data_IF_317929737505
#
_entry.id   IF_317929737505
#
_cell.length_a   1.000
_cell.length_b   1.000
_cell.length_c   1.000
_cell.angle_alpha   90.00
_cell.angle_beta   90.00
_cell.angle_gamma   90.00
#
_symmetry.space_group_name_H-M   'P 1'
#
loop_
_entity.id
_entity.type
_entity.pdbx_description
1 polymer ?
#
# COMPACT_ATOMS: atom_id res chain seq x y z
N UNK A 1 -17.67 -10.36 -8.13
CA UNK A 1 -16.12 -10.89 -7.99
C UNK A 1 -15.12 -9.83 -7.86
N UNK A 2 -14.38 -9.68 -6.77
CA UNK A 2 -13.57 -8.46 -6.11
C UNK A 2 -11.85 -8.65 -7.42
N UNK A 3 -11.56 -7.80 -7.99
CA UNK A 3 -10.05 -8.23 -8.40
C UNK A 3 -8.92 -7.18 -7.96
N UNK A 4 -7.96 -7.57 -7.38
CA UNK A 4 -7.02 -6.86 -6.58
C UNK A 4 -5.20 -6.77 -7.71
N UNK A 5 -4.82 -5.94 -7.28
CA UNK A 5 -3.52 -5.25 -8.23
C UNK A 5 -2.24 -5.01 -7.14
N UNK A 6 -1.32 -5.06 -6.64
CA UNK A 6 -0.10 -4.72 -5.94
C UNK A 6 0.68 -3.83 -6.82
N UNK A 7 0.78 -2.60 -6.64
CA UNK A 7 1.98 -1.84 -7.57
C UNK A 7 2.98 -1.04 -6.39
N UNK A 8 4.20 -1.31 -6.59
CA UNK A 8 5.06 -1.03 -5.69
C UNK A 8 5.19 0.05 -6.01
N UNK A 9 5.93 1.43 -5.09
CA UNK A 9 5.74 2.72 -5.52
C UNK A 9 7.38 3.31 -4.92
N UNK A 10 8.08 3.24 -6.12
CA UNK A 10 9.26 3.89 -6.23
C UNK A 10 9.51 5.24 -6.35
N UNK A 11 10.86 5.95 -5.63
CA UNK A 11 11.08 7.66 -5.39
C UNK A 11 11.47 8.09 -6.66
N UNK A 12 11.89 7.14 -7.85
CA UNK A 12 11.70 7.24 -9.02
C UNK A 12 12.92 8.48 -8.74
N UNK A 13 13.72 8.74 -10.43
CA UNK A 13 14.49 9.24 -11.14
C UNK A 13 14.44 11.15 -9.97
N UNK A 14 14.74 11.37 -9.27
CA UNK A 14 15.29 12.94 -8.71
C UNK A 14 13.83 13.90 -8.23
N UNK A 15 12.97 12.77 -8.25
CA UNK A 15 11.98 12.98 -7.00
C UNK A 15 12.32 12.45 -5.74
N UNK A 16 11.81 14.01 -4.95
CA UNK A 16 12.18 13.50 -3.40
C UNK A 16 10.75 12.72 -2.76
N UNK A 17 11.22 12.13 -1.93
CA UNK A 17 10.56 10.68 -1.04
C UNK A 17 9.48 11.04 -0.90
N UNK A 18 9.15 12.69 -0.03
CA UNK A 18 8.11 13.11 0.60
C UNK A 18 6.56 12.84 -0.62
N UNK A 19 7.27 13.99 -1.98
CA UNK A 19 6.28 14.52 -3.02
C UNK A 19 5.90 13.00 -3.65
N UNK A 20 6.60 12.00 -3.58
CA UNK A 20 5.68 10.83 -4.55
C UNK A 20 4.88 9.69 -3.46
N UNK A 21 5.19 9.85 -2.26
CA UNK A 21 3.76 9.73 -1.25
C UNK A 21 2.64 10.37 -1.47
N UNK A 22 3.16 11.90 -0.90
CA UNK A 22 1.97 13.16 -1.18
C UNK A 22 1.09 13.32 -2.64
N UNK A 23 2.00 12.82 -3.39
CA UNK A 23 0.78 13.02 -4.50
C UNK A 23 -0.19 11.85 -4.55
N UNK A 24 0.21 10.58 -4.45
CA UNK A 24 0.02 9.00 -4.60
C UNK A 24 -1.32 9.67 -3.11
N UNK A 25 -1.26 9.93 -2.04
CA UNK A 25 -2.29 9.98 -1.23
C UNK A 25 -3.39 10.74 -1.21
N UNK A 26 -2.82 12.12 -1.59
CA UNK A 26 -3.64 12.86 -2.19
C UNK A 26 -4.58 12.96 -3.70
N UNK A 27 -4.31 12.33 -4.48
CA UNK A 27 -4.87 11.96 -5.86
C UNK A 27 -5.92 11.05 -5.20
N UNK A 28 -5.59 9.89 -4.26
CA UNK A 28 -6.46 8.54 -4.08
C UNK A 28 -7.54 8.96 -2.52
N UNK A 29 -7.22 10.36 -1.66
CA UNK A 29 -7.95 10.76 -1.04
C UNK A 29 -8.77 11.84 -1.80
N UNK A 30 -8.74 12.02 -2.63
CA UNK A 30 -9.97 13.29 -3.37
C UNK A 30 -10.94 13.09 -2.61
N UNK A 31 -11.94 14.53 -1.86
CA UNK A 31 -12.85 14.29 -1.65
C UNK A 31 -14.40 14.15 -2.62
N UNK A 32 -13.80 14.43 -3.76
CA UNK A 32 -14.73 14.31 -4.81
C UNK A 32 -15.03 13.09 -5.32
N UNK A 33 -14.36 11.83 -4.89
CA UNK A 33 -14.22 10.92 -5.42
C UNK A 33 -14.55 9.91 -4.19
N UNK A 34 -14.24 10.31 -2.93
CA UNK A 34 -14.45 9.55 -1.33
C UNK A 34 -15.78 9.90 -0.77
N UNK A 35 -16.56 10.50 -1.21
CA UNK A 35 -18.15 10.85 -0.61
C UNK A 35 -17.42 12.28 0.48
N UNK A 36 -17.08 13.38 0.16
CA UNK A 36 -16.39 14.19 0.92
C UNK A 36 -15.06 13.56 2.35
N UNK A 37 -14.65 12.67 1.66
CA UNK A 37 -13.69 12.07 2.85
C UNK A 37 -13.77 11.15 3.72
N UNK A 38 -15.67 10.56 3.94
CA UNK A 38 -15.90 9.54 4.75
C UNK A 38 -15.59 8.58 3.66
N UNK A 39 -14.96 8.80 3.33
CA UNK A 39 -14.47 7.09 2.71
C UNK A 39 -12.92 7.24 2.79
N UNK A 40 -12.39 7.45 2.89
CA UNK A 40 -10.75 7.93 3.56
C UNK A 40 -11.24 7.31 5.19
N UNK A 41 -9.77 5.85 5.17
CA UNK A 41 -9.64 5.61 6.56
C UNK A 41 -7.94 5.32 6.95
N UNK A 42 -7.41 5.87 8.19
CA UNK A 42 -6.16 5.62 8.54
C UNK A 42 -6.19 4.30 9.55
N UNK A 43 -4.90 3.94 9.18
CA UNK A 43 -4.75 2.69 10.32
C UNK A 43 -3.18 2.41 10.92
N UNK A 44 -2.73 3.12 11.89
CA UNK A 44 -1.44 3.50 12.24
C UNK A 44 -0.48 4.73 11.98
N UNK A 45 -1.95 5.64 10.93
CA UNK A 45 -1.39 7.08 10.82
C UNK A 45 -2.84 7.83 10.84
N UNK A 46 -2.70 9.48 10.54
CA UNK A 46 -3.65 10.03 10.13
C UNK A 46 -3.12 10.46 8.55
N UNK A 47 -4.29 9.97 7.53
CA UNK A 47 -4.85 10.26 6.52
C UNK A 47 -3.99 11.61 5.80
N UNK A 48 -4.27 12.36 6.37
CA UNK A 48 -4.18 13.62 5.68
C UNK A 48 -2.35 14.59 6.00
N UNK A 49 -1.90 13.41 7.12
CA UNK A 49 -0.28 13.31 7.28
C UNK A 49 0.23 12.05 7.03
N UNK A 50 -0.10 11.30 6.53
CA UNK A 50 0.15 10.04 5.86
C UNK A 50 1.54 10.27 5.46
N UNK A 51 1.88 10.90 4.41
CA UNK A 51 2.92 11.08 3.65
C UNK A 51 4.31 11.54 4.50
N UNK A 52 4.07 12.12 5.73
CA UNK A 52 4.97 12.49 6.38
C UNK A 52 5.24 11.45 7.61
N UNK A 53 4.53 10.95 8.04
CA UNK A 53 4.77 9.86 9.01
C UNK A 53 5.29 8.84 8.39
N UNK A 54 5.09 8.60 6.96
CA UNK A 54 5.66 6.94 5.86
C UNK A 54 7.35 7.52 5.95
N UNK A 55 7.66 8.93 5.36
CA UNK A 55 9.07 9.40 5.72
C UNK A 55 9.34 9.39 7.17
N UNK A 56 8.95 9.79 8.32
CA UNK A 56 9.65 9.42 9.44
C UNK A 56 9.85 7.92 9.59
N UNK A 57 8.82 7.10 9.74
CA UNK A 57 8.78 5.95 9.56
C UNK A 57 10.72 5.18 8.71
N UNK A 58 10.47 5.79 7.78
CA UNK A 58 11.79 5.20 6.84
C UNK A 58 13.06 5.95 7.14
N UNK A 59 13.06 7.26 7.89
CA UNK A 59 14.00 7.71 8.66
C UNK A 59 14.81 6.86 9.75
N UNK A 60 14.00 6.30 10.51
CA UNK A 60 13.90 5.72 11.54
C UNK A 60 14.10 4.03 11.28
N UNK A 61 13.95 3.41 10.12
CA UNK A 61 13.73 2.38 9.76
C UNK A 61 15.60 2.36 9.18
N UNK A 62 15.95 3.17 8.73
CA UNK A 62 17.34 4.09 8.17
C UNK A 62 18.25 3.52 9.15
N UNK A 63 17.79 4.87 10.20
CA UNK A 63 18.60 4.95 11.58
C UNK A 63 18.85 3.58 12.24
N UNK A 64 18.08 2.40 12.67
CA UNK A 64 18.39 1.22 13.64
C UNK A 64 18.75 0.56 12.38
N UNK A 65 18.21 0.65 11.82
CA UNK A 65 19.06 -1.09 10.19
C UNK A 65 20.01 -0.65 9.73
N UNK A 66 20.81 0.45 9.54
CA UNK A 66 21.66 0.91 8.38
C UNK A 66 21.52 0.75 7.19
N UNK A 67 20.10 0.24 6.93
CA UNK A 67 19.96 -0.54 5.43
C UNK A 67 19.41 0.66 4.60
N UNK A 68 19.76 1.22 3.78
CA UNK A 68 19.35 2.55 2.64
C UNK A 68 19.78 1.70 0.89
N UNK A 69 18.89 1.46 0.17
CA UNK A 69 18.74 1.69 -1.14
C UNK A 69 18.24 2.94 -1.84
N UNK A 70 19.29 2.71 -3.11
CA UNK A 70 19.41 3.96 -3.62
C UNK A 70 18.03 4.43 -4.34
N UNK A 71 17.54 4.72 -5.72
CA UNK A 71 16.79 5.26 -6.51
C UNK A 71 15.56 3.77 -6.88
N UNK A 72 15.84 2.78 -6.59
CA UNK A 72 14.82 2.26 -6.38
C UNK A 72 14.56 1.49 -5.41
N UNK A 73 14.27 1.74 -4.84
CA UNK A 73 13.87 1.57 -3.19
C UNK A 73 12.42 1.51 -3.35
N UNK A 74 12.00 0.85 -2.64
CA UNK A 74 10.40 1.15 -2.55
C UNK A 74 9.97 1.72 -1.15
N UNK A 75 9.28 2.56 -1.23
CA UNK A 75 8.91 3.81 -0.22
C UNK A 75 7.34 3.21 0.39
N UNK A 76 6.42 2.91 -1.17
CA UNK A 76 4.95 1.87 0.15
C UNK A 76 4.59 1.15 -1.33
N UNK A 77 3.34 0.37 -1.21
CA UNK A 77 2.91 -0.03 -2.10
C UNK A 77 1.00 0.48 -2.12
N UNK A 78 1.00 0.13 -3.13
CA UNK A 78 -0.44 0.51 -3.89
C UNK A 78 -1.23 -0.69 -3.89
N UNK A 79 -2.20 -1.20 -3.29
CA UNK A 79 -2.90 -1.87 -3.42
C UNK A 79 -4.51 -1.51 -4.20
N UNK A 80 -4.90 -2.00 -4.68
CA UNK A 80 -6.26 -1.51 -5.82
C UNK A 80 -6.92 -2.85 -5.97
N UNK A 81 -8.15 -2.83 -5.08
CA UNK A 81 -9.55 -3.87 -4.82
C UNK A 81 -10.24 -3.01 -6.03
N UNK A 82 -11.18 -3.32 -6.90
CA UNK A 82 -12.13 -3.38 -7.17
C UNK A 82 -13.41 -4.51 -7.83
N UNK A 83 -14.38 -4.04 -7.95
CA UNK A 83 -15.79 -4.79 -7.23
C UNK A 83 -16.47 -4.62 -8.76
N UNK A 84 -17.13 -5.57 -8.75
CA UNK A 84 -18.49 -5.56 -10.27
C UNK A 84 -19.48 -4.19 -9.43
N UNK A 85 -19.98 -3.45 -11.02
CA UNK A 85 -20.91 -2.57 -10.75
C UNK A 85 -21.80 -3.33 -9.86
N UNK A 86 -22.85 -2.72 -8.44
CA UNK A 86 -23.94 -3.35 -7.94
C UNK A 86 -23.49 -4.20 -6.85
N UNK A 87 -22.58 -5.13 -7.26
CA UNK A 87 -21.95 -6.03 -5.97
C UNK A 87 -21.79 -6.00 -4.94
N UNK A 88 -21.67 -4.24 -4.46
CA UNK A 88 -21.04 -3.57 -2.99
C UNK A 88 -21.62 -2.29 -3.28
N UNK A 89 -21.80 -1.84 -1.56
CA UNK A 89 -21.98 -0.05 -1.57
C UNK A 89 -20.45 0.00 -1.40
N UNK A 90 -20.17 1.61 -1.57
CA UNK A 90 -19.19 2.26 -1.19
C UNK A 90 -18.60 1.82 0.33
N UNK A 91 -19.53 2.24 1.26
CA UNK A 91 -19.11 1.81 2.36
C UNK A 91 -18.74 0.24 2.75
N UNK A 92 -19.17 -0.66 2.26
CA UNK A 92 -18.82 -1.88 2.12
C UNK A 92 -17.83 -2.29 1.69
N UNK A 93 -17.26 -1.19 0.87
CA UNK A 93 -16.18 -1.77 0.16
C UNK A 93 -15.03 -0.73 0.80
N UNK A 94 -15.05 -0.15 1.39
CA UNK A 94 -14.32 0.74 2.18
C UNK A 94 -13.48 -0.13 3.50
N UNK A 95 -14.80 -1.25 4.26
CA UNK A 95 -14.31 -1.86 5.32
C UNK A 95 -13.94 -3.10 4.76
N UNK A 96 -14.18 -3.96 3.32
CA UNK A 96 -13.18 -4.69 3.25
C UNK A 96 -11.92 -4.53 2.76
N UNK A 97 -11.70 -3.23 2.24
CA UNK A 97 -10.89 -2.66 1.96
C UNK A 97 -10.12 -2.61 3.15
N UNK A 98 -10.77 -1.85 4.53
CA UNK A 98 -9.85 -1.93 5.38
C UNK A 98 -9.18 -3.50 6.34
N UNK A 99 -10.09 -4.28 6.02
CA UNK A 99 -10.12 -5.86 6.36
C UNK A 99 -9.00 -6.12 5.47
N UNK A 100 -8.82 -6.67 4.35
CA UNK A 100 -7.56 -6.65 3.59
C UNK A 100 -6.48 -6.08 3.61
N UNK A 101 -6.15 -4.76 3.70
CA UNK A 101 -5.00 -3.96 4.34
C UNK A 101 -4.78 -4.35 5.58
N UNK A 102 -5.69 -5.09 6.37
CA UNK A 102 -5.15 -6.01 7.43
C UNK A 102 -4.70 -6.88 7.21
N UNK A 103 -5.20 -7.73 6.58
CA UNK A 103 -4.77 -9.12 6.85
C UNK A 103 -3.44 -9.47 5.58
N UNK A 104 -3.28 -8.60 4.78
CA UNK A 104 -2.07 -8.25 3.66
C UNK A 104 -1.16 -7.96 4.34
N UNK A 105 -1.21 -6.93 5.48
CA UNK A 105 -0.05 -6.27 5.82
C UNK A 105 0.36 -7.33 7.46
N UNK A 106 -0.22 -7.86 7.83
CA UNK A 106 -0.60 -8.69 9.24
C UNK A 106 -0.99 -7.08 10.34
N UNK A 107 -1.56 -6.45 9.89
CA UNK A 107 -1.78 -5.69 11.01
C UNK A 107 -0.32 -4.66 11.59
N UNK A 108 0.71 -4.89 11.08
CA UNK A 108 1.82 -4.20 10.91
C UNK A 108 2.77 -3.10 10.51
N UNK A 109 2.00 -2.66 9.47
CA UNK A 109 2.00 -1.65 8.07
C UNK A 109 1.18 -0.50 8.66
N UNK A 110 1.75 0.75 8.45
CA UNK A 110 0.64 2.14 8.22
C UNK A 110 -0.11 1.79 7.06
N UNK A 111 -1.49 2.17 7.08
CA UNK A 111 -1.89 2.08 5.77
C UNK A 111 -3.26 3.37 5.87
N UNK A 112 -3.48 3.65 4.69
CA UNK A 112 -4.74 4.69 3.85
C UNK A 112 -5.39 3.83 3.03
N UNK A 113 -6.79 3.42 3.61
CA UNK A 113 -8.13 3.14 2.42
C UNK A 113 -9.03 4.28 2.19
N UNK A 114 -8.61 4.43 0.91
CA UNK A 114 -9.36 5.30 0.17
C UNK A 114 -10.58 4.84 -1.12
N UNK A 115 -11.51 4.69 -0.58
CA UNK A 115 -13.18 4.32 -1.68
C UNK A 115 -13.56 5.09 -2.52
N UNK A 116 -13.47 4.94 -3.85
CA UNK A 116 -13.74 5.97 -4.70
C UNK A 116 -14.92 5.75 -4.99
N UNK A 117 -16.04 6.39 -5.75
CA UNK A 117 -17.72 5.98 -6.16
C UNK A 117 -17.84 6.95 -7.10
N UNK A 118 -16.91 7.71 -7.32
CA UNK A 118 -17.26 8.71 -8.67
C UNK A 118 -17.33 7.54 -9.76
N UNK A 119 -16.87 6.67 -9.92
CA UNK A 119 -17.17 5.67 -11.30
C UNK A 119 -18.50 5.06 -10.77
N UNK A 120 -18.90 3.99 -12.53
CA UNK A 120 -19.43 2.98 -12.23
C UNK A 120 -19.10 1.93 -11.29
N UNK A 121 -17.53 1.41 -11.22
CA UNK A 121 -17.18 0.80 -10.87
C UNK A 121 -16.73 1.19 -9.24
N UNK A 122 -17.03 0.35 -8.02
CA UNK A 122 -16.45 1.06 -7.14
C UNK A 122 -15.25 0.47 -6.99
N UNK A 123 -14.39 1.03 -6.73
CA UNK A 123 -13.04 0.69 -6.30
C UNK A 123 -12.00 1.26 -5.30
N UNK A 124 -11.77 0.28 -4.56
CA UNK A 124 -10.76 0.69 -3.04
C UNK A 124 -9.14 0.97 -3.28
N UNK A 125 -8.79 1.96 -3.25
CA UNK A 125 -7.01 2.50 -3.10
C UNK A 125 -6.50 1.69 -1.86
N UNK A 126 -5.72 1.18 -1.23
CA UNK A 126 -4.96 0.91 -0.47
C UNK A 126 -3.68 0.96 -0.03
N UNK A 127 -2.88 2.63 0.29
CA UNK A 127 -1.40 2.67 0.12
C UNK A 127 -0.75 2.17 1.79
N UNK A 128 0.14 1.69 1.71
CA UNK A 128 0.91 1.18 2.85
C UNK A 128 2.07 1.32 2.66
N UNK A 129 2.59 1.61 4.31
CA UNK A 129 4.02 1.71 4.55
C UNK A 129 5.12 0.75 4.09
N UNK A 130 6.22 0.91 3.38
CA UNK A 130 6.94 0.00 2.92
C UNK A 130 7.55 -0.17 4.15
N UNK A 131 8.38 0.30 5.16
CA UNK A 131 8.20 0.16 6.43
C UNK A 131 7.44 -0.56 7.35
N UNK A 132 7.76 -0.96 8.36
CA UNK A 132 6.27 -1.62 9.44
C UNK A 132 6.42 -0.64 10.49
N UNK A 133 5.35 -0.84 11.39
CA UNK A 133 4.74 0.10 12.44
C UNK A 133 6.36 -0.03 13.79
N UNK A 134 7.31 -0.56 13.66
CA UNK A 134 8.07 -1.06 14.49
C UNK A 134 8.99 -0.42 14.53
N UNK A 135 9.59 -0.22 12.70
CA UNK A 135 10.39 0.47 11.67
C UNK A 135 11.97 -0.52 11.87
N UNK A 136 11.41 -1.42 11.58
CA UNK A 136 12.50 -1.99 12.23
C UNK A 136 12.78 -3.67 10.57
N UNK A 137 11.81 -3.57 10.07
CA UNK A 137 11.46 -4.69 9.12
C UNK A 137 11.27 -4.06 7.71
N UNK A 138 10.88 -4.11 6.42
CA UNK A 138 10.13 -3.63 5.29
C UNK A 138 9.51 -4.75 4.89
N UNK A 139 7.84 -4.89 4.05
CA UNK A 139 7.39 -5.55 3.23
C UNK A 139 7.95 -6.27 2.44
N UNK A 140 7.73 -7.47 2.19
CA UNK A 140 8.49 -8.70 0.96
C UNK A 140 7.28 -8.62 0.11
N UNK A 141 7.54 -8.40 -1.19
CA UNK A 141 6.78 -8.63 -2.51
C UNK A 141 7.36 -9.98 -2.99
N UNK A 142 7.76 -10.64 -2.72
CA UNK A 142 8.88 -11.66 -3.20
C UNK A 142 9.52 -12.63 -1.93
N UNK A 143 9.35 -14.12 -2.90
CA UNK A 143 9.82 -15.46 -2.29
C UNK A 143 11.42 -15.42 -2.63
N UNK A 144 11.86 -16.03 -1.73
CA UNK A 144 12.89 -17.14 -1.91
C UNK A 144 13.13 -18.14 -1.55
N UNK A 145 13.15 -19.02 -2.80
CA UNK A 145 12.72 -20.50 -2.89
C UNK A 145 14.55 -21.21 -3.10
N UNK A 146 14.40 -21.76 -2.01
CA UNK A 146 15.97 -22.88 -2.19
C UNK A 146 15.60 -24.09 -3.47
N UNK A 147 16.29 -23.61 -4.23
CA UNK A 147 16.05 -25.22 -5.50
C UNK A 147 17.11 -26.24 -5.02
N UNK A 148 16.57 -27.68 -5.43
CA UNK A 148 17.42 -28.91 -5.39
C UNK A 148 18.45 -29.08 -5.37
N UNK A 149 18.83 -27.97 -6.19
CA UNK A 149 20.11 -27.67 -6.65
C UNK A 149 21.17 -26.77 -5.32
N UNK A 150 20.83 -26.25 -4.78
CA UNK A 150 20.91 -25.43 -3.30
C UNK A 150 21.49 -23.68 -3.73
N UNK A 151 20.54 -23.68 -4.80
CA UNK A 151 20.40 -22.22 -5.29
C UNK A 151 19.50 -21.61 -4.72
N UNK A 152 19.58 -20.16 -4.67
CA UNK A 152 18.44 -19.26 -4.08
C UNK A 152 18.04 -18.78 -5.31
N UNK A 153 16.83 -18.94 -5.46
CA UNK A 153 16.20 -18.16 -6.47
C UNK A 153 15.03 -17.22 -6.03
N UNK A 154 14.90 -16.05 -6.93
CA UNK A 154 14.07 -14.96 -5.78
C UNK A 154 13.15 -14.62 -7.23
N UNK A 155 12.11 -14.88 -7.03
CA UNK A 155 10.20 -14.29 -7.97
C UNK A 155 9.46 -13.15 -6.47
N UNK A 156 9.34 -12.38 -8.08
CA UNK A 156 7.98 -11.21 -7.13
C UNK A 156 7.09 -12.08 -6.98
N UNK A 157 5.79 -11.75 -6.47
CA UNK A 157 4.56 -12.24 -6.19
C UNK A 157 3.63 -10.98 -7.92
N UNK A 158 4.75 -10.33 -8.17
CA UNK A 158 3.81 -10.07 -9.63
C UNK A 158 3.07 -11.04 -10.33
N UNK A 159 1.87 -10.63 -10.27
CA UNK A 159 1.07 -11.76 -11.29
C UNK A 159 0.19 -12.68 -10.61
N UNK A 160 0.36 -12.55 -9.21
CA UNK A 160 -0.40 -13.88 -8.33
C UNK A 160 -1.62 -12.69 -7.73
N UNK A 161 -2.57 -13.10 -8.11
CA UNK A 161 -3.81 -12.53 -7.15
C UNK A 161 -3.38 -12.97 -5.89
N UNK A 162 -3.92 -11.32 -4.92
CA UNK A 162 -3.49 -10.78 -3.64
C UNK A 162 -3.90 -11.85 -2.92
N UNK A 163 -5.06 -12.60 -3.58
CA UNK A 163 -6.41 -13.22 -2.51
C UNK A 163 -5.73 -15.07 -2.51
N UNK A 164 -4.09 -15.38 -3.18
CA UNK A 164 -3.54 -16.52 -2.64
C UNK A 164 -2.43 -16.46 -2.09
N UNK A 165 -2.50 -15.77 -0.96
CA UNK A 165 -2.08 -15.22 0.29
C UNK A 165 -2.30 -15.26 2.09
#
# INVERSE_FOLDING_TARGET
>A
MATTRLIPLHTGKGRKFGKAIRNVIGYVSNPKKTHQGELVTGFGCNPETADGEFLLMKREYIARTGRRRGKDDVIAYHLRQSFVPGEITPEEANRIGCELAKRFTHGQHAYVVATHEDRRHVHSHIIFSAVNLDCDRKFRDFFRERTSTGQTERYTVRGKRAVDH
#
